data_IF_278497785827
#
_entry.id   IF_278497785827
#
_cell.length_a   1.000
_cell.length_b   1.000
_cell.length_c   1.000
_cell.angle_alpha   90.00
_cell.angle_beta   90.00
_cell.angle_gamma   90.00
#
_symmetry.space_group_name_H-M   'P 1'
#
loop_
_entity.id
_entity.type
_entity.pdbx_description
1 polymer ?
#
# COMPACT_ATOMS: atom_id res chain seq x y z
N UNK A 1 20.85 -3.30 -7.93
CA UNK A 1 19.93 -3.72 -6.92
C UNK A 1 18.87 -4.00 -8.09
N UNK A 2 18.48 -5.14 -8.76
CA UNK A 2 17.17 -5.34 -9.31
C UNK A 2 15.74 -5.40 -8.80
N UNK A 3 15.00 -4.01 -9.73
CA UNK A 3 13.80 -3.79 -8.84
C UNK A 3 13.28 -4.86 -9.09
N UNK A 4 12.10 -5.12 -8.05
CA UNK A 4 11.51 -6.05 -7.74
C UNK A 4 9.73 -5.88 -8.98
N UNK A 5 9.60 -6.69 -10.08
CA UNK A 5 8.65 -6.51 -10.60
C UNK A 5 7.52 -6.38 -9.56
N UNK A 6 7.19 -6.84 -8.69
CA UNK A 6 6.03 -6.84 -7.66
C UNK A 6 5.97 -5.76 -7.43
N UNK A 7 7.02 -4.81 -7.39
CA UNK A 7 7.03 -3.46 -6.92
C UNK A 7 6.94 -2.37 -7.52
N UNK A 8 7.30 -2.45 -9.22
CA UNK A 8 6.97 -1.87 -10.50
C UNK A 8 5.28 -2.29 -10.69
N UNK A 9 4.82 -3.56 -10.51
CA UNK A 9 3.20 -3.43 -10.81
C UNK A 9 2.61 -2.14 -9.88
N UNK A 10 2.90 -2.46 -8.51
CA UNK A 10 2.29 -1.81 -7.43
C UNK A 10 2.18 -0.05 -7.62
N UNK A 11 3.53 0.50 -8.33
CA UNK A 11 3.64 1.57 -8.91
C UNK A 11 3.10 2.22 -10.05
N UNK A 12 3.07 1.15 -11.05
CA UNK A 12 2.69 1.30 -12.58
C UNK A 12 1.20 1.43 -12.51
N UNK A 13 0.13 0.63 -11.36
CA UNK A 13 -0.78 0.91 -10.93
C UNK A 13 -1.56 2.24 -10.13
N UNK A 14 -0.76 3.02 -9.28
CA UNK A 14 -0.69 3.72 -8.57
C UNK A 14 -0.71 4.77 -9.67
N UNK A 15 0.45 4.65 -10.63
CA UNK A 15 0.92 5.85 -11.86
C UNK A 15 -0.38 5.62 -12.67
N UNK A 16 -0.77 4.94 -13.08
CA UNK A 16 -2.32 4.82 -13.72
C UNK A 16 -3.66 5.15 -13.10
N UNK A 17 -3.49 5.32 -11.96
CA UNK A 17 -4.62 5.87 -11.78
C UNK A 17 -4.25 7.63 -10.96
N UNK A 18 -2.92 7.69 -11.24
CA UNK A 18 -2.60 9.55 -11.42
C UNK A 18 -2.31 9.45 -10.34
N UNK A 19 -1.07 8.81 -9.48
CA UNK A 19 -0.67 9.31 -8.44
C UNK A 19 1.10 9.58 -9.04
N UNK A 20 1.47 10.45 -8.14
CA UNK A 20 3.02 10.33 -8.48
C UNK A 20 3.80 9.63 -7.25
N UNK A 21 4.31 8.58 -7.28
CA UNK A 21 5.25 7.68 -6.22
C UNK A 21 6.27 8.39 -6.39
N UNK A 22 6.76 8.16 -5.21
CA UNK A 22 8.53 7.90 -4.47
C UNK A 22 8.50 6.62 -3.47
N UNK A 23 9.54 5.97 -3.71
CA UNK A 23 9.65 4.60 -2.70
C UNK A 23 11.29 4.78 -1.84
N UNK A 24 11.22 3.97 -0.59
CA UNK A 24 12.31 4.10 -0.17
C UNK A 24 12.21 2.85 0.18
N UNK A 25 13.12 1.96 0.05
CA UNK A 25 13.60 0.42 0.61
C UNK A 25 13.96 0.33 2.27
N UNK A 26 13.32 0.01 3.13
CA UNK A 26 12.94 0.04 4.55
C UNK A 26 14.30 -1.06 5.24
N UNK A 27 14.21 -2.42 4.24
CA UNK A 27 14.90 -3.55 4.40
C UNK A 27 15.00 -4.01 3.61
N UNK A 28 15.53 -5.39 3.65
CA UNK A 28 15.80 -6.59 2.41
C UNK A 28 14.21 -7.19 1.64
N UNK A 29 13.53 -6.57 2.24
CA UNK A 29 12.14 -7.36 2.16
C UNK A 29 10.87 -6.36 1.97
N UNK A 30 11.12 -5.08 2.22
CA UNK A 30 10.22 -4.16 2.41
C UNK A 30 10.58 -2.69 1.91
N UNK A 31 9.53 -2.23 0.95
CA UNK A 31 9.81 -0.87 0.44
C UNK A 31 8.37 -0.37 0.88
N UNK A 32 8.67 1.54 1.44
CA UNK A 32 7.64 1.81 1.32
C UNK A 32 7.48 2.77 0.44
N UNK A 33 6.16 2.92 0.13
CA UNK A 33 5.89 3.98 -1.07
C UNK A 33 5.50 4.89 -0.74
N UNK A 34 5.59 6.38 -0.95
CA UNK A 34 4.80 7.52 -0.68
C UNK A 34 4.83 8.11 -2.13
N UNK A 35 2.72 8.14 -2.23
CA UNK A 35 1.90 8.69 -3.41
C UNK A 35 1.44 10.20 -3.50
N UNK A 36 1.28 10.63 -4.17
CA UNK A 36 0.62 12.12 -4.46
C UNK A 36 -0.42 12.11 -5.54
N UNK A 37 -1.65 12.58 -5.31
CA UNK A 37 -2.42 12.56 -5.95
C UNK A 37 -3.46 13.76 -5.84
N UNK A 38 -3.21 15.02 -6.83
CA UNK A 38 -4.07 15.87 -7.27
C UNK A 38 -5.52 15.61 -7.82
N UNK A 39 -6.80 15.79 -6.90
CA UNK A 39 -7.69 15.67 -7.01
C UNK A 39 -9.24 16.69 -7.53
N UNK A 40 -8.09 17.96 -7.36
CA UNK A 40 -9.03 19.09 -7.55
C UNK A 40 -9.81 19.41 -6.06
N UNK A 41 -9.72 18.31 -4.83
CA UNK A 41 -10.49 18.87 -3.52
C UNK A 41 -9.02 19.17 -2.70
N UNK A 42 -7.80 18.76 -3.24
CA UNK A 42 -6.58 18.58 -2.88
C UNK A 42 -5.61 18.06 -3.32
N UNK A 43 -4.56 18.05 -2.18
CA UNK A 43 -3.33 16.52 -2.72
C UNK A 43 -3.72 15.47 -1.60
N UNK A 44 -4.05 14.56 -1.98
CA UNK A 44 -3.95 13.20 -1.80
C UNK A 44 -2.81 12.78 -1.43
N UNK A 45 -2.64 12.21 -0.13
CA UNK A 45 -1.23 11.49 0.33
C UNK A 45 -1.98 10.29 0.97
N UNK A 46 -1.45 9.51 0.01
CA UNK A 46 -1.07 7.84 0.55
C UNK A 46 0.60 7.68 0.89
N UNK A 47 0.43 6.87 1.97
CA UNK A 47 1.38 6.07 2.40
C UNK A 47 1.27 4.19 2.45
N UNK A 48 1.99 3.83 1.02
CA UNK A 48 2.10 2.41 0.90
C UNK A 48 2.93 1.17 1.95
N UNK A 49 2.79 0.54 2.01
CA UNK A 49 3.97 -0.53 2.39
C UNK A 49 3.94 -1.81 1.14
N UNK A 50 4.80 -2.48 0.78
CA UNK A 50 4.88 -3.37 0.21
C UNK A 50 5.98 -4.34 0.42
N UNK A 51 5.43 -5.57 1.11
CA UNK A 51 6.31 -6.54 0.94
C UNK A 51 6.71 -7.08 0.31
N UNK A 52 7.91 -6.92 -0.77
CA UNK A 52 7.92 -7.78 -1.57
C UNK A 52 9.08 -8.86 -2.02
N UNK A 53 9.34 -9.77 -0.80
CA UNK A 53 9.84 -10.78 -0.71
C UNK A 53 8.48 -12.05 -0.44
N UNK A 54 9.01 -13.04 -1.35
CA UNK A 54 7.81 -14.48 -1.57
C UNK A 54 7.91 -15.38 -0.16
N UNK A 55 8.92 -15.16 0.67
CA UNK A 55 9.51 -16.01 2.20
C UNK A 55 8.97 -15.23 3.38
N UNK A 56 8.45 -13.66 2.72
CA UNK A 56 8.22 -12.81 4.07
C UNK A 56 7.07 -12.55 4.27
N UNK A 57 6.44 -12.84 5.01
CA UNK A 57 4.96 -12.66 5.96
C UNK A 57 4.74 -11.14 6.79
N UNK A 58 3.78 -10.76 5.70
CA UNK A 58 3.45 -9.14 6.41
C UNK A 58 2.62 -9.29 7.92
N UNK A 59 3.56 -9.12 8.79
CA UNK A 59 2.84 -8.72 9.71
C UNK A 59 2.44 -7.38 10.66
N UNK A 60 1.95 -7.98 12.30
CA UNK A 60 1.36 -6.84 12.59
C UNK A 60 2.19 -5.50 13.42
N UNK A 61 3.53 -5.82 12.72
CA UNK A 61 4.67 -5.08 12.92
C UNK A 61 4.94 -3.83 12.39
N UNK A 62 4.89 -5.05 11.03
CA UNK A 62 4.60 -3.94 9.53
C UNK A 62 3.50 -2.65 9.24
N UNK A 63 2.65 -3.12 9.67
CA UNK A 63 1.32 -2.88 10.00
C UNK A 63 2.03 -1.30 10.71
N UNK A 64 1.91 -1.45 12.04
CA UNK A 64 2.24 -0.63 13.11
C UNK A 64 3.69 0.63 12.53
N UNK A 65 4.71 0.28 12.16
CA UNK A 65 5.45 0.74 11.60
C UNK A 65 4.80 1.80 10.02
N UNK A 66 4.13 1.14 9.12
CA UNK A 66 3.34 1.66 8.59
C UNK A 66 2.22 2.95 9.13
N UNK A 67 1.50 2.63 9.89
CA UNK A 67 0.50 3.82 10.61
C UNK A 67 1.72 4.31 11.42
N UNK A 68 2.57 4.66 11.83
CA UNK A 68 3.52 5.74 12.65
C UNK A 68 4.47 6.26 10.93
N UNK A 69 4.57 6.01 10.24
CA UNK A 69 5.40 6.35 8.86
C UNK A 69 4.07 7.22 8.39
N UNK A 70 2.97 7.04 8.90
CA UNK A 70 1.44 7.72 7.81
C UNK A 70 1.16 8.81 8.98
N UNK A 71 1.60 8.93 10.04
CA UNK A 71 1.38 10.02 11.40
C UNK A 71 2.53 10.98 10.46
N UNK A 72 4.14 10.23 10.53
CA UNK A 72 5.00 11.27 10.25
C UNK A 72 4.66 11.89 8.99
N UNK A 73 4.57 10.99 7.67
CA UNK A 73 4.45 11.74 6.47
C UNK A 73 2.84 13.05 6.33
N UNK A 74 2.13 13.26 7.48
CA UNK A 74 0.81 13.20 7.16
C UNK A 74 -0.19 12.83 6.40
N UNK A 75 -0.32 11.63 6.09
CA UNK A 75 -0.93 10.66 5.31
C UNK A 75 -2.48 10.65 5.23
N UNK A 76 -3.40 10.99 4.08
CA UNK A 76 -4.72 10.88 4.01
C UNK A 76 -5.21 9.52 4.21
N UNK A 77 -4.33 8.49 3.54
CA UNK A 77 -4.69 6.52 3.53
C UNK A 77 -3.21 6.27 3.51
N UNK A 78 -3.71 4.74 4.08
CA UNK A 78 -2.75 3.95 4.16
C UNK A 78 -3.00 2.22 3.35
N UNK A 79 -2.13 1.93 3.31
CA UNK A 79 -2.09 0.53 1.94
C UNK A 79 -1.21 -0.30 2.37
N UNK A 80 -1.59 -1.36 2.69
CA UNK A 80 -0.57 -2.80 3.05
C UNK A 80 -0.72 -3.52 1.50
N UNK A 81 0.40 -4.06 1.43
CA UNK A 81 0.51 -5.46 -0.11
C UNK A 81 1.82 -6.05 0.23
N UNK A 82 1.56 -7.44 0.70
CA UNK A 82 2.67 -8.32 0.41
C UNK A 82 2.38 -9.54 -0.70
N UNK A 83 4.10 -9.58 -1.24
CA UNK A 83 4.02 -10.83 -2.26
C UNK A 83 3.32 -12.20 -1.73
N UNK A 84 3.93 -12.37 -0.73
CA UNK A 84 3.41 -13.99 0.16
C UNK A 84 2.26 -13.23 0.86
N UNK A 85 2.24 -14.41 2.14
CA UNK A 85 0.66 -14.02 3.19
C UNK A 85 0.76 -12.40 3.82
N UNK A 86 -0.49 -12.27 4.33
CA UNK A 86 -0.46 -11.19 5.14
C UNK A 86 -1.06 -12.04 6.64
N UNK A 87 -0.66 -11.70 7.83
CA UNK A 87 -0.96 -12.77 8.74
C UNK A 87 -2.54 -12.55 9.63
N UNK A 88 -3.01 -13.37 10.08
CA UNK A 88 -4.46 -12.93 10.63
C UNK A 88 -4.11 -11.74 11.72
N UNK A 89 -2.91 -11.44 12.49
CA UNK A 89 -2.89 -10.51 13.77
C UNK A 89 -2.41 -8.89 12.45
N UNK A 90 -2.04 -8.96 11.36
CA UNK A 90 -1.68 -8.28 10.79
C UNK A 90 -2.69 -7.90 9.93
N UNK A 91 -3.88 -8.73 9.53
CA UNK A 91 -5.22 -8.15 8.96
C UNK A 91 -6.18 -7.43 10.11
N UNK A 92 -6.16 -7.82 11.33
CA UNK A 92 -6.88 -7.51 12.14
C UNK A 92 -6.73 -5.95 12.81
N UNK A 93 -5.07 -5.58 12.74
CA UNK A 93 -4.33 -4.46 13.09
C UNK A 93 -4.55 -3.39 11.98
N UNK A 94 -4.53 -4.18 10.98
CA UNK A 94 -4.96 -3.37 9.67
C UNK A 94 -6.72 -2.42 9.55
N UNK A 95 -7.28 -3.74 10.08
CA UNK A 95 -8.57 -3.08 9.89
C UNK A 95 -8.97 -2.49 11.60
N UNK A 96 -8.12 -2.44 12.31
CA UNK A 96 -8.62 -1.26 13.79
C UNK A 96 -8.00 -0.55 13.11
N UNK A 97 -7.07 -0.08 12.91
CA UNK A 97 -6.50 0.86 12.76
C UNK A 97 -6.87 1.91 10.97
N UNK A 98 -7.64 1.33 10.20
CA UNK A 98 -8.11 1.86 8.98
C UNK A 98 -6.95 2.00 8.01
N UNK A 99 -6.03 0.84 7.92
CA UNK A 99 -5.38 0.65 6.72
C UNK A 99 -5.88 -0.41 6.03
N UNK A 100 -5.86 -0.18 4.41
CA UNK A 100 -6.36 -0.75 3.42
C UNK A 100 -5.65 -2.32 3.09
N UNK A 101 -5.52 -3.09 3.21
CA UNK A 101 -5.04 -4.22 2.78
C UNK A 101 -5.30 -5.15 1.67
N UNK A 102 -4.18 -5.01 0.65
CA UNK A 102 -4.38 -5.64 -0.81
C UNK A 102 -3.58 -6.37 -1.31
N UNK A 103 -4.38 -7.78 -1.82
CA UNK A 103 -3.75 -8.98 -2.19
C UNK A 103 -3.22 -8.52 -3.62
N UNK A 104 -2.13 -9.12 -3.95
CA UNK A 104 -1.35 -8.51 -5.19
C UNK A 104 -1.39 -8.79 -6.09
N UNK A 105 -3.05 -10.09 -6.47
CA UNK A 105 -3.98 -9.84 -7.77
C UNK A 105 -4.82 -8.91 -7.85
N UNK A 106 -5.05 -8.41 -7.11
CA UNK A 106 -6.26 -7.19 -7.48
C UNK A 106 -5.31 -5.93 -7.79
N UNK A 107 -4.45 -5.74 -7.84
CA UNK A 107 -3.09 -4.90 -8.24
C UNK A 107 -2.85 -5.13 -9.80
N UNK A 108 -2.95 -6.33 -10.10
CA UNK A 108 -2.42 -6.95 -11.38
C UNK A 108 -3.64 -7.19 -12.62
N UNK A 109 -4.57 -7.00 -12.09
CA UNK A 109 -6.28 -7.51 -12.80
C UNK A 109 -6.72 -6.45 -13.79
N UNK A 110 -6.59 -5.62 -14.53
CA UNK A 110 -7.02 -5.38 -15.60
C UNK A 110 -8.69 -5.83 -15.88
N UNK A 111 -8.62 -6.87 -15.45
CA UNK A 111 -10.28 -7.46 -15.69
C UNK A 111 -11.18 -6.75 -14.70
N UNK A 112 -10.26 -6.53 -13.40
CA UNK A 112 -11.26 -6.00 -11.94
C UNK A 112 -11.34 -4.61 -12.27
N UNK A 113 -12.75 -4.06 -12.13
CA UNK A 113 -12.88 -3.05 -11.79
C UNK A 113 -12.32 -2.08 -10.91
N UNK A 114 -11.97 -2.57 -9.91
CA UNK A 114 -11.44 -2.31 -8.64
C UNK A 114 -10.17 -1.54 -8.66
N UNK A 115 -9.72 0.28 -8.28
CA UNK A 115 -8.93 0.25 -8.37
C UNK A 115 -8.35 0.36 -6.85
N UNK A 116 -7.51 1.04 -6.78
CA UNK A 116 -6.90 1.00 -5.42
C UNK A 116 -7.66 2.23 -4.71
N UNK A 117 -8.17 3.31 -5.46
CA UNK A 117 -9.05 4.62 -4.72
C UNK A 117 -10.47 3.67 -4.70
N UNK A 118 -11.07 2.73 -5.24
CA UNK A 118 -12.03 1.76 -4.95
C UNK A 118 -11.69 0.88 -3.44
N UNK A 119 -10.48 0.92 -2.88
CA UNK A 119 -10.80 0.07 -2.36
C UNK A 119 -10.24 0.90 -0.44
N UNK A 120 -9.60 2.40 -1.03
CA UNK A 120 -9.27 3.43 -0.27
C UNK A 120 -10.45 4.20 0.41
N UNK A 121 -11.73 4.56 -0.74
CA UNK A 121 -13.32 4.95 -0.40
C UNK A 121 -13.49 3.65 0.42
N UNK A 122 -13.61 2.44 0.36
CA UNK A 122 -14.39 1.69 1.40
C UNK A 122 -13.72 1.90 2.73
N UNK A 123 -12.63 1.95 2.46
CA UNK A 123 -11.50 1.56 4.27
C UNK A 123 -12.08 3.14 5.06
N UNK A 124 -12.30 4.31 4.23
CA UNK A 124 -12.58 5.38 4.76
C UNK A 124 -13.52 5.69 5.11
N UNK A 125 -14.99 5.37 4.91
CA UNK A 125 -16.50 5.11 5.14
C UNK A 125 -16.50 4.22 5.93
N UNK A 126 -15.89 3.88 6.37
CA UNK A 126 -16.28 2.12 7.61
C UNK A 126 -15.66 2.98 8.75
#
# INVERSE_FOLDING_TARGET
MAASPFLDDVRQRLVAEGWVTASARVNSETVVMRALREDGKGPSKLLAMVVDDADAAATADHVQYLIRGAAEASADATLLTSLATVTDRAHRTADDAGVAVVAPSTLRDDTLDTTVLDVLANVLDA
#
